data_IF_661988771334
#
_entry.id   IF_661988771334
#
_cell.length_a   1.000
_cell.length_b   1.000
_cell.length_c   1.000
_cell.angle_alpha   90.00
_cell.angle_beta   90.00
_cell.angle_gamma   90.00
#
_symmetry.space_group_name_H-M   'P 1'
#
loop_
_entity.id
_entity.type
_entity.pdbx_description
1 polymer ?
#
# COMPACT_ATOMS: atom_id res chain seq x y z
N UNK A 1 7.38 -13.72 15.93
CA UNK A 1 5.46 -14.34 15.64
C UNK A 1 5.34 -13.63 14.10
N UNK A 2 4.61 -14.64 13.38
CA UNK A 2 4.28 -14.56 12.43
C UNK A 2 3.07 -13.53 12.04
N UNK A 3 3.07 -12.73 11.10
CA UNK A 3 2.02 -11.56 10.72
C UNK A 3 0.83 -12.11 10.18
N UNK A 4 -0.45 -12.18 11.00
CA UNK A 4 -1.61 -12.55 10.40
C UNK A 4 -2.48 -11.50 8.86
N UNK A 5 -2.06 -12.75 7.86
CA UNK A 5 -2.56 -11.38 7.04
C UNK A 5 -3.79 -10.67 6.77
N UNK A 6 -4.87 -11.14 7.53
CA UNK A 6 -6.40 -10.12 7.65
C UNK A 6 -5.90 -9.53 8.80
N UNK A 7 -5.32 -9.63 9.89
CA UNK A 7 -5.07 -8.18 10.56
C UNK A 7 -4.04 -7.34 9.87
N UNK A 8 -3.12 -7.47 9.45
CA UNK A 8 -2.28 -6.34 8.23
C UNK A 8 -3.12 -5.63 7.52
N UNK A 9 -3.64 -6.71 6.55
CA UNK A 9 -4.72 -6.18 5.80
C UNK A 9 -5.98 -5.07 6.49
N UNK A 10 -6.34 -5.97 7.43
CA UNK A 10 -7.41 -4.69 7.61
C UNK A 10 -6.40 -3.29 9.01
N UNK A 11 -5.15 -3.56 9.02
CA UNK A 11 -4.41 -2.48 9.53
C UNK A 11 -4.43 -1.52 8.63
N UNK A 12 -3.75 -2.08 7.41
CA UNK A 12 -3.89 -1.22 6.02
C UNK A 12 -5.35 -0.47 5.89
N UNK A 13 -6.18 -1.11 5.49
CA UNK A 13 -7.71 -0.52 5.27
C UNK A 13 -8.06 0.43 6.28
N UNK A 14 -7.88 0.06 7.51
CA UNK A 14 -8.35 1.38 8.78
C UNK A 14 -7.37 2.43 8.34
N UNK A 15 -6.40 2.25 9.00
CA UNK A 15 -5.36 3.65 8.69
C UNK A 15 -5.79 3.93 7.15
N UNK A 16 -5.54 3.73 6.29
CA UNK A 16 -5.63 4.81 5.06
C UNK A 16 -7.16 5.34 5.12
N UNK A 17 -8.50 4.60 4.83
CA UNK A 17 -9.43 4.92 5.04
C UNK A 17 -9.99 5.44 5.94
N UNK A 18 -9.73 6.02 6.82
CA UNK A 18 -9.96 6.94 8.24
C UNK A 18 -9.37 8.37 7.66
N UNK A 19 -7.95 8.59 7.33
CA UNK A 19 -8.12 9.91 6.66
C UNK A 19 -8.75 10.00 5.05
N UNK A 20 -8.18 9.21 4.32
CA UNK A 20 -9.14 9.10 3.09
C UNK A 20 -9.98 8.08 2.62
N UNK A 21 -11.25 8.00 2.54
CA UNK A 21 -12.21 7.77 2.45
C UNK A 21 -12.21 6.53 1.32
N UNK A 22 -12.26 7.26 0.49
CA UNK A 22 -12.21 6.39 -1.27
C UNK A 22 -10.60 6.37 -1.72
N UNK A 23 -9.83 5.93 -1.00
CA UNK A 23 -8.49 5.93 -1.54
C UNK A 23 -8.78 4.32 -1.99
N UNK A 24 -8.10 4.04 -2.94
CA UNK A 24 -7.78 2.78 -3.84
C UNK A 24 -6.37 1.91 -2.97
N UNK A 25 -6.56 0.93 -2.59
CA UNK A 25 -5.32 0.05 -1.79
C UNK A 25 -4.76 -1.39 -3.38
N UNK A 26 -3.70 -0.80 -2.93
CA UNK A 26 -3.42 -2.00 -4.25
C UNK A 26 -2.06 -3.02 -3.21
N UNK A 27 -2.30 -4.15 -3.02
CA UNK A 27 -1.22 -5.16 -2.38
C UNK A 27 -0.66 -5.77 -3.61
N UNK A 28 0.52 -5.67 -3.77
CA UNK A 28 1.09 -6.41 -4.96
C UNK A 28 2.49 -6.76 -4.50
N UNK A 29 3.28 -7.75 -5.12
CA UNK A 29 4.64 -8.43 -4.95
C UNK A 29 4.41 -9.71 -4.07
N UNK A 30 5.28 -10.21 -3.42
CA UNK A 30 5.18 -11.73 -3.27
C UNK A 30 3.88 -12.08 -2.45
N UNK A 31 3.78 -11.00 -1.37
CA UNK A 31 2.51 -11.35 -0.66
C UNK A 31 1.00 -11.40 -1.41
N UNK A 32 1.10 -10.51 -2.60
CA UNK A 32 0.08 -10.79 -3.35
C UNK A 32 0.04 -12.07 -4.12
N UNK A 33 1.22 -12.61 -5.01
CA UNK A 33 1.35 -13.58 -5.49
C UNK A 33 0.76 -15.18 -4.83
N UNK A 34 1.43 -14.74 -3.31
CA UNK A 34 1.21 -16.21 -2.45
C UNK A 34 3.07 -16.66 -2.60
N UNK A 35 4.15 -16.29 -3.08
CA UNK A 35 5.08 -16.76 -3.16
C UNK A 35 5.85 -16.15 -2.25
N UNK A 36 5.85 -15.81 -0.73
CA UNK A 36 6.24 -14.67 -0.11
C UNK A 36 6.69 -16.37 0.85
N UNK A 37 7.66 -15.60 1.90
CA UNK A 37 8.33 -16.54 2.92
C UNK A 37 7.60 -15.90 4.19
N UNK A 38 8.00 -16.10 5.42
CA UNK A 38 8.34 -15.54 6.68
C UNK A 38 9.12 -14.21 6.73
N UNK A 39 8.99 -13.11 7.26
CA UNK A 39 9.58 -12.01 6.72
C UNK A 39 9.44 -11.51 5.54
N UNK A 40 8.65 -11.51 4.36
CA UNK A 40 8.62 -10.87 3.25
C UNK A 40 8.11 -9.69 3.63
N UNK A 41 8.06 -8.90 3.17
CA UNK A 41 7.71 -7.40 2.72
C UNK A 41 6.24 -7.34 2.65
N UNK A 42 5.40 -6.42 2.92
CA UNK A 42 4.26 -6.39 2.29
C UNK A 42 4.18 -4.96 1.62
N UNK A 43 4.07 -5.08 0.30
CA UNK A 43 4.18 -3.94 -0.62
C UNK A 43 2.79 -3.58 -1.30
N UNK A 44 2.33 -2.11 -0.99
CA UNK A 44 1.02 -1.58 -1.41
C UNK A 44 1.10 -0.34 -1.89
N UNK A 45 0.25 0.09 -2.73
CA UNK A 45 0.27 1.08 -3.71
C UNK A 45 -1.44 1.90 -2.64
N UNK A 46 -1.15 3.15 -2.34
CA UNK A 46 -1.90 3.75 -1.91
C UNK A 46 -2.54 5.02 -2.95
N UNK A 47 -3.81 5.08 -3.73
CA UNK A 47 -3.81 5.95 -4.41
C UNK A 47 -5.00 6.63 -3.93
N UNK A 48 -4.87 7.95 -3.79
CA UNK A 48 -5.56 9.13 -3.19
C UNK A 48 -6.39 9.89 -4.23
N UNK A 49 -7.68 9.72 -3.57
CA UNK A 49 -8.70 10.44 -4.97
C UNK A 49 -8.75 11.95 -4.49
N UNK A 50 -7.66 12.91 -5.02
CA UNK A 50 -7.56 14.41 -4.77
C UNK A 50 -6.14 14.62 -5.61
N UNK A 51 -6.69 15.96 -5.66
CA UNK A 51 -6.39 17.08 -6.83
C UNK A 51 -4.48 16.98 -6.83
N UNK A 52 -3.77 16.65 -5.43
CA UNK A 52 -2.29 16.23 -5.24
C UNK A 52 -2.15 16.21 -3.63
N UNK A 53 -0.93 15.82 -3.48
CA UNK A 53 -0.44 15.33 -1.84
C UNK A 53 0.84 16.89 -1.86
N UNK A 54 0.21 17.39 -0.80
CA UNK A 54 0.77 18.65 -0.33
C UNK A 54 2.00 18.19 0.18
N UNK A 55 3.01 18.30 -0.09
CA UNK A 55 4.69 18.62 0.75
C UNK A 55 4.67 18.27 2.19
N UNK A 56 3.80 19.08 2.90
CA UNK A 56 3.86 18.20 4.06
C UNK A 56 3.02 17.38 4.54
N UNK A 57 2.25 16.55 3.75
CA UNK A 57 1.04 15.64 3.91
C UNK A 57 2.17 14.49 3.31
N UNK A 58 3.18 14.54 2.06
CA UNK A 58 3.88 13.75 1.79
C UNK A 58 4.41 12.54 2.54
N UNK A 59 4.28 11.04 2.18
CA UNK A 59 4.74 10.13 3.16
C UNK A 59 3.82 9.76 4.75
N UNK A 60 3.31 10.83 4.78
CA UNK A 60 2.37 10.63 6.16
C UNK A 60 1.67 9.11 6.48
N UNK A 61 0.51 8.45 5.47
CA UNK A 61 -0.09 7.55 5.45
C UNK A 61 1.11 6.91 5.29
N UNK A 62 2.32 6.49 4.53
CA UNK A 62 3.45 5.65 4.48
C UNK A 62 3.85 5.14 5.92
N UNK A 63 3.84 6.63 6.24
CA UNK A 63 4.74 6.24 7.81
C UNK A 63 3.99 5.83 9.05
N UNK A 64 2.79 6.07 8.61
CA UNK A 64 1.79 5.42 9.44
C UNK A 64 1.56 4.26 9.73
N UNK A 65 1.33 3.81 8.29
CA UNK A 65 1.03 2.10 8.16
C UNK A 65 2.23 1.21 8.12
N UNK A 66 3.54 1.94 7.89
CA UNK A 66 4.49 0.93 8.86
C UNK A 66 5.09 1.13 10.14
N UNK A 67 4.80 2.47 10.41
CA UNK A 67 5.26 2.50 12.04
C UNK A 67 3.99 1.09 13.16
N UNK A 68 3.05 1.37 12.26
CA UNK A 68 1.60 0.85 12.92
C UNK A 68 1.45 -0.85 12.42
N UNK A 69 2.38 -1.20 11.39
CA UNK A 69 2.69 -2.81 11.05
C UNK A 69 3.78 -3.27 12.07
N UNK A 70 4.86 -2.39 12.30
CA UNK A 70 6.07 -3.13 13.61
C UNK A 70 5.01 -3.79 14.18
N UNK A 71 4.05 -3.27 14.74
CA UNK A 71 3.25 -3.91 15.77
C UNK A 71 2.69 -5.45 15.54
N UNK A 72 2.65 -5.53 14.65
CA UNK A 72 1.98 -6.83 14.07
C UNK A 72 3.10 -7.82 13.64
N UNK A 73 4.32 -7.63 13.50
CA UNK A 73 5.48 -8.11 13.07
C UNK A 73 5.57 -7.93 11.91
N UNK A 74 5.17 -7.18 10.93
CA UNK A 74 4.70 -6.66 9.74
C UNK A 74 5.70 -5.64 9.24
N UNK A 75 6.57 -5.89 7.99
CA UNK A 75 7.15 -4.33 7.43
C UNK A 75 5.91 -4.42 6.10
N UNK A 76 5.98 -3.09 6.16
CA UNK A 76 4.84 -2.88 5.15
C UNK A 76 5.62 -1.26 4.56
N UNK A 77 5.69 -1.62 3.43
CA UNK A 77 6.25 -0.54 2.54
C UNK A 77 4.93 -0.05 1.23
N UNK A 78 5.02 1.33 1.64
CA UNK A 78 3.48 1.63 1.27
C UNK A 78 4.01 2.97 0.43
N UNK A 79 3.53 3.05 -0.72
CA UNK A 79 3.82 4.21 -1.69
C UNK A 79 2.39 4.90 -2.02
N UNK A 80 2.46 6.40 -2.22
CA UNK A 80 1.49 7.03 -2.20
C UNK A 80 1.59 7.85 -3.71
N UNK A 81 0.14 7.62 -4.36
CA UNK A 81 -0.11 8.37 -5.41
C UNK A 81 -1.28 8.91 -5.70
N UNK A 82 -1.40 10.19 -6.23
CA UNK A 82 -2.71 10.69 -6.32
C UNK A 82 -3.42 9.88 -7.64
N UNK A 83 -4.58 10.03 -7.48
CA UNK A 83 -5.35 8.81 -8.98
C UNK A 83 -4.65 9.35 -10.26
N UNK A 84 -4.51 10.93 -10.45
CA UNK A 84 -3.70 11.25 -11.73
C UNK A 84 -2.63 11.10 -11.61
N UNK A 85 -1.75 11.01 -10.59
CA UNK A 85 -0.18 10.55 -11.12
C UNK A 85 -0.21 8.63 -11.17
N UNK A 86 -0.71 8.34 -10.71
CA UNK A 86 -0.85 6.81 -11.45
C UNK A 86 -1.61 7.00 -12.98
N UNK A 87 -2.85 7.22 -12.58
CA UNK A 87 -3.73 6.82 -14.13
C UNK A 87 -2.56 7.72 -15.48
N UNK A 88 -1.99 8.28 -15.00
CA UNK A 88 -0.64 9.12 -16.06
C UNK A 88 0.60 8.70 -16.37
N UNK A 89 0.89 7.92 -15.20
CA UNK A 89 2.22 7.67 -15.66
C UNK A 89 2.37 6.61 -16.63
N UNK A 90 3.48 7.19 -17.43
CA UNK A 90 3.98 6.01 -18.54
C UNK A 90 4.13 4.59 -18.23
N UNK A 91 3.50 3.70 -18.91
CA UNK A 91 3.92 2.51 -18.81
C UNK A 91 5.10 2.28 -18.73
N UNK A 92 5.45 1.42 -17.34
CA UNK A 92 6.77 1.21 -17.16
C UNK A 92 6.84 -0.53 -16.50
N UNK A 93 8.00 -1.17 -16.04
CA UNK A 93 8.17 -2.64 -15.92
C UNK A 93 7.40 -2.60 -14.27
N UNK A 94 7.88 -1.57 -12.90
CA UNK A 94 7.10 -1.15 -12.17
C UNK A 94 5.53 -1.07 -12.10
N UNK A 95 5.43 -0.61 -12.80
CA UNK A 95 3.63 -0.67 -12.87
C UNK A 95 3.06 -1.48 -13.68
N UNK A 96 3.60 -2.23 -14.76
CA UNK A 96 3.44 -2.89 -15.06
C UNK A 96 3.16 -4.81 -14.23
N UNK A 97 3.88 -4.69 -13.53
CA UNK A 97 3.97 -5.99 -12.10
C UNK A 97 3.53 -5.35 -11.07
N UNK A 98 3.06 -4.01 -10.57
CA UNK A 98 2.12 -4.01 -9.89
C UNK A 98 0.51 -4.05 -10.27
N UNK A 99 0.30 -4.13 -11.43
CA UNK A 99 -1.02 -4.23 -11.98
C UNK A 99 -1.31 -6.07 -12.13
N UNK A 100 -0.14 -6.93 -12.86
CA UNK A 100 -0.26 -7.89 -13.00
C UNK A 100 -0.72 -8.72 -11.61
N UNK A 101 0.02 -8.58 -10.49
CA UNK A 101 -0.45 -8.88 -9.29
C UNK A 101 -0.82 -8.38 -8.52
N UNK A 102 -1.89 -7.33 -8.79
CA UNK A 102 -2.76 -6.33 -8.27
C UNK A 102 -3.98 -7.18 -6.94
N UNK A 103 -4.13 -7.02 -5.94
CA UNK A 103 -5.10 -7.35 -5.14
C UNK A 103 -5.79 -6.07 -4.70
N UNK A 104 -6.91 -5.54 -4.58
CA UNK A 104 -7.44 -4.44 -4.53
C UNK A 104 -7.83 -4.73 -3.02
N UNK A 105 -8.03 -4.20 -2.14
CA UNK A 105 -8.05 -3.90 -0.68
C UNK A 105 -9.12 -3.12 -0.06
#
# INVERSE_FOLDING_TARGET
MMADKNRVLNLIRTIVREKEPEAQIILYGSRARGDYHEGSDWDVIIIVNKPNIEFKERGNLSYEVWDKGLDLGATINAIEYTKKQWDSAPPSLFKHNVLKDAIYL
#
